data_IF_308935460888
#
_entry.id   IF_308935460888
#
_cell.length_a   1.000
_cell.length_b   1.000
_cell.length_c   1.000
_cell.angle_alpha   90.00
_cell.angle_beta   90.00
_cell.angle_gamma   90.00
#
_symmetry.space_group_name_H-M   'P 1'
#
loop_
_entity.id
_entity.type
_entity.pdbx_description
1 polymer ?
#
# COMPACT_ATOMS: atom_id res chain seq x y z
N UNK A 1 -20.43 60.93 -18.15
CA UNK A 1 -21.16 61.30 -17.37
C UNK A 1 -20.22 60.14 -16.36
N UNK A 2 -20.20 60.37 -15.08
CA UNK A 2 -19.53 59.84 -14.33
C UNK A 2 -20.06 58.27 -13.86
N UNK A 3 -18.91 56.83 -14.41
CA UNK A 3 -19.24 55.57 -13.31
C UNK A 3 -18.26 55.63 -12.06
N UNK A 4 -18.64 55.45 -11.07
CA UNK A 4 -17.90 55.36 -9.90
C UNK A 4 -17.85 53.83 -9.53
N UNK A 5 -16.30 53.32 -8.94
CA UNK A 5 -16.14 52.53 -8.87
C UNK A 5 -16.85 52.02 -7.24
N UNK A 6 -17.27 51.32 -6.76
CA UNK A 6 -18.27 50.62 -5.57
C UNK A 6 -16.96 49.68 -5.13
N UNK A 7 -16.18 50.18 -4.76
CA UNK A 7 -15.21 48.94 -4.32
C UNK A 7 -15.63 49.22 -2.69
N UNK A 8 -16.53 47.93 -2.10
CA UNK A 8 -16.94 47.63 -0.34
C UNK A 8 -15.95 47.01 0.14
N UNK A 9 -15.24 48.06 1.19
CA UNK A 9 -14.55 48.00 1.75
C UNK A 9 -14.92 47.30 3.00
N UNK A 10 -14.76 45.74 2.93
CA UNK A 10 -15.12 44.88 4.26
C UNK A 10 -14.13 45.47 5.56
N UNK A 11 -14.27 46.45 6.24
CA UNK A 11 -13.74 46.08 7.27
C UNK A 11 -13.79 44.82 7.75
N UNK A 12 -12.96 44.37 8.40
CA UNK A 12 -12.39 43.09 9.17
C UNK A 12 -12.49 43.67 10.45
N UNK A 13 -13.48 43.62 11.48
CA UNK A 13 -13.89 44.18 12.73
C UNK A 13 -13.19 43.28 13.40
N UNK A 14 -11.63 43.28 13.84
CA UNK A 14 -11.21 42.43 14.62
C UNK A 14 -11.51 42.64 16.10
N UNK A 15 -12.54 41.77 16.58
CA UNK A 15 -12.71 41.91 18.06
C UNK A 15 -11.75 41.70 19.09
N UNK A 16 -11.30 42.77 19.35
CA UNK A 16 -9.91 42.58 20.61
C UNK A 16 -10.34 43.21 22.28
N UNK A 17 -11.39 42.68 21.95
CA UNK A 17 -11.98 42.18 23.71
C UNK A 17 -10.83 40.81 24.33
N UNK A 18 -11.12 40.57 25.94
CA UNK A 18 -10.83 39.11 26.08
C UNK A 18 -11.81 38.41 25.88
N UNK A 19 -11.67 37.80 25.12
CA UNK A 19 -12.87 36.60 24.71
C UNK A 19 -12.94 35.49 26.35
N UNK A 20 -13.69 35.70 26.45
CA UNK A 20 -14.21 35.18 27.72
C UNK A 20 -14.01 33.49 27.61
N UNK A 21 -13.39 33.26 28.69
CA UNK A 21 -12.62 31.86 28.71
C UNK A 21 -13.92 30.66 28.57
N UNK A 22 -15.22 31.15 28.53
CA UNK A 22 -16.27 29.89 28.13
C UNK A 22 -16.60 29.89 26.84
N UNK A 23 -16.24 31.05 26.65
CA UNK A 23 -17.06 31.55 24.80
C UNK A 23 -15.59 30.42 23.83
N UNK A 24 -14.43 30.60 24.59
CA UNK A 24 -13.25 30.13 23.80
C UNK A 24 -13.40 28.49 23.54
N UNK A 25 -14.18 28.08 25.12
CA UNK A 25 -14.40 26.99 25.63
C UNK A 25 -15.49 25.72 24.48
N UNK A 26 -16.53 26.32 24.34
CA UNK A 26 -17.77 26.78 23.67
C UNK A 26 -17.60 26.42 22.31
N UNK A 27 -16.22 27.22 21.81
CA UNK A 27 -15.94 27.24 20.40
C UNK A 27 -15.21 26.15 19.93
N UNK A 28 -14.11 25.65 21.12
CA UNK A 28 -13.35 24.44 20.82
C UNK A 28 -14.54 23.31 20.86
N UNK A 29 -15.18 23.20 21.74
CA UNK A 29 -15.86 22.24 21.64
C UNK A 29 -16.77 21.82 20.23
N UNK A 30 -17.31 23.01 20.12
CA UNK A 30 -18.14 23.41 18.28
C UNK A 30 -17.25 22.83 17.59
N UNK A 31 -16.11 22.85 17.75
CA UNK A 31 -15.17 22.62 16.65
C UNK A 31 -14.72 20.99 16.54
N UNK A 32 -14.38 20.78 17.81
CA UNK A 32 -14.88 18.94 18.15
C UNK A 32 -15.80 18.15 17.41
N UNK A 33 -17.21 18.84 17.83
CA UNK A 33 -18.22 18.68 16.88
C UNK A 33 -18.42 18.34 15.60
N UNK A 34 -17.74 19.34 15.05
CA UNK A 34 -17.91 19.31 13.42
C UNK A 34 -16.74 18.73 13.19
N UNK A 35 -15.32 18.63 13.51
CA UNK A 35 -14.22 17.21 13.32
C UNK A 35 -15.01 15.52 13.47
N UNK A 36 -15.94 15.22 14.52
CA UNK A 36 -16.65 14.45 14.68
C UNK A 36 -17.72 13.92 14.01
N UNK A 37 -18.41 15.24 13.40
CA UNK A 37 -19.57 14.47 12.90
C UNK A 37 -18.90 14.49 11.12
N UNK A 38 -17.74 15.83 10.55
CA UNK A 38 -16.92 15.20 9.42
C UNK A 38 -16.86 13.86 9.17
N UNK A 39 -16.52 13.32 10.22
CA UNK A 39 -15.76 11.50 10.16
C UNK A 39 -16.73 10.76 10.20
N UNK A 40 -17.89 10.90 11.06
CA UNK A 40 -19.22 9.88 10.67
C UNK A 40 -19.44 10.21 9.70
N UNK A 41 -19.91 11.12 8.53
CA UNK A 41 -20.31 11.48 7.48
C UNK A 41 -19.62 10.96 6.47
N UNK A 42 -18.12 10.74 6.67
CA UNK A 42 -17.21 10.11 5.40
C UNK A 42 -17.65 8.68 5.95
N UNK A 43 -17.66 7.98 7.12
CA UNK A 43 -18.11 6.73 7.65
C UNK A 43 -19.37 6.25 7.00
N UNK A 44 -20.05 7.12 6.85
CA UNK A 44 -21.82 7.08 6.55
C UNK A 44 -21.31 7.19 4.42
N UNK A 45 -20.66 7.75 3.88
CA UNK A 45 -20.82 8.09 2.95
C UNK A 45 -19.56 6.73 2.18
N UNK A 46 -18.77 6.53 3.21
CA UNK A 46 -18.27 4.99 2.44
C UNK A 46 -19.11 3.92 2.53
N UNK A 47 -20.29 3.77 3.73
CA UNK A 47 -21.05 2.73 3.97
C UNK A 47 -22.23 2.76 2.64
N UNK A 48 -22.52 3.88 1.74
CA UNK A 48 -23.58 4.24 0.96
C UNK A 48 -23.18 3.16 0.00
N UNK A 49 -24.45 2.80 -1.03
CA UNK A 49 -23.72 2.12 -2.19
C UNK A 49 -23.62 2.67 -3.31
N UNK A 50 -22.13 2.56 -3.81
CA UNK A 50 -21.89 3.38 -4.92
C UNK A 50 -22.36 2.37 -6.15
N UNK A 51 -23.08 2.89 -7.39
CA UNK A 51 -23.26 2.72 -8.50
C UNK A 51 -22.08 1.82 -9.49
N UNK A 52 -22.32 0.97 -9.49
CA UNK A 52 -21.71 -0.25 -10.85
C UNK A 52 -21.17 0.84 -12.09
N UNK A 53 -20.04 0.39 -12.01
CA UNK A 53 -19.75 1.31 -13.43
C UNK A 53 -20.21 0.51 -14.80
N UNK A 54 -19.95 1.02 -16.07
CA UNK A 54 -20.37 1.06 -17.15
C UNK A 54 -19.61 -1.19 -17.65
N UNK A 55 -18.32 -1.52 -17.23
CA UNK A 55 -17.74 -2.42 -17.47
C UNK A 55 -18.38 -3.47 -16.96
N UNK A 56 -19.20 -3.63 -15.84
CA UNK A 56 -19.39 -3.99 -14.55
C UNK A 56 -21.05 -4.02 -14.72
N UNK A 57 -21.92 -3.15 -14.83
CA UNK A 57 -23.29 -3.74 -15.21
C UNK A 57 -23.29 -4.09 -16.95
N UNK A 58 -22.39 -4.12 -17.58
CA UNK A 58 -22.91 -5.36 -18.81
C UNK A 58 -22.15 -6.38 -18.35
N UNK A 59 -21.28 -7.03 -17.64
CA UNK A 59 -21.23 -8.08 -17.72
C UNK A 59 -21.98 -9.20 -16.55
N UNK A 60 -22.25 -8.12 -15.19
CA UNK A 60 -23.24 -8.97 -14.16
C UNK A 60 -24.68 -8.22 -14.27
N UNK A 61 -24.93 -7.35 -15.55
CA UNK A 61 -26.25 -6.39 -15.17
C UNK A 61 -26.41 -5.56 -14.33
N UNK A 62 -27.78 -4.80 -13.97
CA UNK A 62 -27.96 -4.30 -12.88
C UNK A 62 -28.00 -4.83 -11.62
N UNK A 63 -26.90 -5.11 -10.94
CA UNK A 63 -26.52 -6.20 -9.78
C UNK A 63 -26.15 -4.80 -9.02
N UNK A 64 -26.52 -4.62 -7.65
CA UNK A 64 -25.65 -3.97 -6.89
C UNK A 64 -24.68 -4.76 -6.15
N UNK A 65 -23.20 -4.61 -6.76
CA UNK A 65 -21.86 -5.01 -6.03
C UNK A 65 -21.47 -4.19 -4.86
N UNK A 66 -21.88 -3.19 -4.08
CA UNK A 66 -21.90 -2.51 -3.10
C UNK A 66 -21.54 -3.51 -1.74
N UNK A 67 -20.02 -3.08 -0.97
CA UNK A 67 -20.07 -4.29 -0.01
C UNK A 67 -20.02 -2.75 1.01
N UNK A 68 -21.35 -2.84 1.49
CA UNK A 68 -21.40 -1.81 2.74
C UNK A 68 -20.82 -2.08 4.02
N UNK A 69 -20.87 -3.37 4.06
CA UNK A 69 -19.30 -3.31 5.61
C UNK A 69 -18.11 -3.32 5.28
N UNK A 70 -17.47 -2.92 6.36
CA UNK A 70 -16.12 -2.77 6.34
C UNK A 70 -15.28 -3.36 6.51
N UNK A 71 -15.64 -4.76 7.32
CA UNK A 71 -14.93 -6.25 7.66
C UNK A 71 -15.00 -6.83 6.56
N UNK A 72 -15.84 -6.76 5.79
CA UNK A 72 -16.35 -7.51 4.41
C UNK A 72 -15.69 -6.90 3.53
N UNK A 73 -15.23 -5.53 2.93
CA UNK A 73 -14.40 -5.28 2.49
C UNK A 73 -13.16 -5.43 2.50
N UNK A 74 -12.68 -5.86 3.59
CA UNK A 74 -11.29 -6.18 3.56
C UNK A 74 -11.55 -7.75 3.24
N UNK A 75 -11.94 -8.42 4.04
CA UNK A 75 -12.04 -9.66 4.06
C UNK A 75 -11.82 -10.19 2.42
N UNK A 76 -13.25 -9.67 1.70
CA UNK A 76 -12.63 -9.55 -0.20
C UNK A 76 -11.23 -9.17 -0.88
N UNK A 77 -10.98 -8.37 -0.06
CA UNK A 77 -9.61 -8.05 -0.80
C UNK A 77 -8.96 -8.80 -0.20
N UNK A 78 -8.99 -9.49 0.76
CA UNK A 78 -7.96 -10.80 1.66
C UNK A 78 -7.86 -11.74 0.48
N UNK A 79 -9.34 -12.11 0.36
CA UNK A 79 -9.62 -13.32 -0.79
C UNK A 79 -9.50 -13.43 -2.08
N UNK A 80 -9.36 -12.01 -2.58
CA UNK A 80 -8.93 -11.25 -3.90
C UNK A 80 -7.13 -11.75 -3.82
N UNK A 81 -6.30 -11.41 -3.06
CA UNK A 81 -4.90 -11.41 -2.70
C UNK A 81 -4.71 -13.08 -2.71
N UNK A 82 -5.78 -13.80 -1.76
CA UNK A 82 -5.53 -15.37 -1.93
C UNK A 82 -5.15 -16.29 -2.99
N UNK A 83 -6.49 -15.27 -3.82
CA UNK A 83 -6.67 -15.55 -4.99
C UNK A 83 -5.73 -15.70 -6.44
N UNK A 84 -5.13 -14.51 -6.06
CA UNK A 84 -3.45 -14.65 -6.77
C UNK A 84 -2.77 -15.29 -6.35
N UNK A 85 -2.37 -15.80 -4.93
CA UNK A 85 -1.65 -16.55 -4.69
C UNK A 85 -2.02 -18.07 -5.11
N UNK A 86 -3.05 -18.65 -5.16
CA UNK A 86 -3.33 -20.01 -5.37
C UNK A 86 -3.08 -20.15 -7.15
N UNK A 87 -3.75 -19.13 -7.66
CA UNK A 87 -3.25 -19.52 -8.98
C UNK A 87 -2.24 -19.12 -9.69
N UNK A 88 -1.38 -18.68 -9.29
CA UNK A 88 -0.19 -18.24 -9.25
C UNK A 88 0.84 -19.42 -9.05
N UNK A 89 0.40 -20.12 -7.97
CA UNK A 89 1.50 -21.38 -8.06
C UNK A 89 1.00 -22.38 -8.54
N UNK A 90 -0.22 -22.86 -9.11
CA UNK A 90 -1.07 -23.76 -10.24
C UNK A 90 -0.22 -23.42 -11.10
N UNK A 91 -0.14 -21.76 -11.72
CA UNK A 91 0.45 -21.65 -13.23
C UNK A 91 1.82 -22.08 -13.16
N UNK A 92 2.65 -21.70 -11.93
CA UNK A 92 4.19 -21.99 -12.15
C UNK A 92 4.10 -23.50 -12.59
N UNK A 93 3.33 -24.51 -11.59
CA UNK A 93 3.51 -25.66 -11.20
C UNK A 93 3.02 -26.29 -13.15
N UNK A 94 2.27 -25.62 -13.86
CA UNK A 94 1.65 -26.18 -15.04
C UNK A 94 2.61 -25.54 -16.20
N UNK A 95 3.44 -24.16 -15.91
CA UNK A 95 4.54 -23.68 -16.50
C UNK A 95 5.60 -24.49 -16.42
N UNK A 96 5.75 -25.22 -15.56
CA UNK A 96 6.64 -26.20 -15.28
C UNK A 96 6.63 -27.76 -16.01
N UNK A 97 5.55 -28.32 -15.63
CA UNK A 97 5.13 -29.23 -16.61
C UNK A 97 4.82 -28.90 -17.95
N UNK A 98 5.10 -27.63 -18.60
CA UNK A 98 4.56 -27.46 -20.29
C UNK A 98 6.67 -27.53 -20.41
N UNK A 99 7.33 -27.42 -19.71
CA UNK A 99 9.11 -27.35 -19.64
C UNK A 99 9.83 -28.21 -19.93
N UNK A 100 9.01 -29.59 -19.35
CA UNK A 100 9.20 -30.98 -19.39
C UNK A 100 8.72 -31.58 -20.50
N UNK A 101 7.37 -31.55 -20.52
CA UNK A 101 6.57 -32.10 -21.73
C UNK A 101 6.17 -31.51 -22.57
N UNK A 102 6.20 -32.04 -23.91
CA UNK A 102 5.56 -31.31 -25.22
C UNK A 102 4.44 -31.86 -25.34
N UNK A 103 2.87 -31.60 -24.57
CA UNK A 103 2.02 -32.21 -24.65
C UNK A 103 0.92 -30.54 -24.74
N UNK A 104 0.01 -31.12 -25.66
CA UNK A 104 -0.80 -30.01 -26.40
C UNK A 104 -2.15 -29.36 -25.64
N UNK A 105 -2.14 -30.73 -24.79
CA UNK A 105 -3.72 -30.10 -24.23
C UNK A 105 -2.90 -29.41 -22.93
N UNK A 106 -2.07 -30.03 -22.37
CA UNK A 106 -1.38 -29.23 -21.39
C UNK A 106 -0.91 -27.72 -21.15
N UNK A 107 -0.91 -27.50 -22.72
CA UNK A 107 0.00 -26.01 -23.06
C UNK A 107 -1.82 -25.46 -23.44
N UNK A 108 -2.67 -25.86 -23.74
CA UNK A 108 -4.03 -25.14 -23.73
C UNK A 108 -4.28 -24.90 -22.49
N UNK A 109 -4.57 -26.32 -21.69
CA UNK A 109 -5.22 -26.28 -20.08
C UNK A 109 -4.69 -24.50 -19.69
N UNK A 110 -3.28 -24.67 -19.86
CA UNK A 110 -2.27 -23.45 -19.29
C UNK A 110 -2.84 -21.91 -19.76
N UNK A 111 -2.85 -21.97 -21.06
CA UNK A 111 -3.53 -21.14 -21.58
C UNK A 111 -4.80 -20.60 -21.37
N UNK A 112 -5.63 -21.66 -21.48
CA UNK A 112 -7.10 -21.58 -20.68
C UNK A 112 -7.01 -20.54 -19.68
N UNK A 113 -6.41 -21.25 -18.52
CA UNK A 113 -6.50 -21.06 -17.25
C UNK A 113 -5.75 -19.62 -17.26
N UNK A 114 -4.65 -18.70 -18.25
CA UNK A 114 -4.54 -17.58 -17.96
C UNK A 114 -5.58 -16.34 -18.65
N UNK A 115 -6.58 -16.84 -19.27
CA UNK A 115 -7.65 -16.11 -20.12
C UNK A 115 -8.32 -16.47 -19.17
N UNK A 116 -8.58 -17.51 -18.33
CA UNK A 116 -9.95 -17.48 -17.16
C UNK A 116 -9.61 -16.58 -15.78
N UNK A 117 -8.13 -16.44 -15.77
CA UNK A 117 -7.27 -15.66 -14.47
C UNK A 117 -7.14 -14.53 -14.44
N UNK A 118 -7.06 -13.95 -15.84
CA UNK A 118 -7.23 -12.36 -16.12
C UNK A 118 -8.54 -12.09 -16.54
N UNK A 119 -9.64 -12.59 -16.67
CA UNK A 119 -10.84 -12.60 -17.29
C UNK A 119 -11.28 -12.04 -15.86
N UNK A 120 -11.21 -12.86 -14.76
CA UNK A 120 -11.62 -13.14 -13.16
C UNK A 120 -10.52 -11.81 -12.63
N UNK A 121 -9.59 -11.27 -12.82
CA UNK A 121 -9.01 -9.86 -12.04
C UNK A 121 -9.75 -9.26 -12.59
N UNK A 122 -10.04 -8.95 -14.15
CA UNK A 122 -10.56 -7.50 -14.20
C UNK A 122 -12.11 -7.46 -13.78
N UNK A 123 -12.63 -8.41 -13.49
CA UNK A 123 -14.19 -8.55 -12.61
C UNK A 123 -13.91 -7.84 -10.99
N UNK A 124 -13.10 -9.31 -10.18
CA UNK A 124 -12.75 -8.69 -9.01
C UNK A 124 -12.13 -7.02 -8.73
N UNK A 125 -11.08 -6.62 -9.26
CA UNK A 125 -10.65 -5.53 -9.46
C UNK A 125 -11.72 -4.18 -9.69
N UNK A 126 -12.40 -4.27 -10.70
CA UNK A 126 -13.93 -3.86 -11.23
C UNK A 126 -14.59 -3.75 -9.86
N UNK A 127 -14.86 -4.63 -9.24
CA UNK A 127 -15.69 -4.72 -7.61
C UNK A 127 -15.21 -3.91 -6.62
N UNK A 128 -13.61 -4.14 -6.61
CA UNK A 128 -12.97 -3.64 -5.22
C UNK A 128 -12.54 -2.36 -5.83
N UNK A 129 -12.36 -1.44 -6.66
CA UNK A 129 -12.67 0.07 -7.07
C UNK A 129 -13.84 0.63 -6.73
N UNK A 130 -14.91 -0.18 -7.31
CA UNK A 130 -16.76 0.24 -6.82
C UNK A 130 -16.36 0.79 -5.66
N UNK A 131 -15.88 -0.06 -4.83
CA UNK A 131 -16.08 -0.53 -2.93
C UNK A 131 -14.66 0.44 -2.68
N UNK A 132 -14.35 1.67 -3.29
CA UNK A 132 -13.18 2.58 -2.89
C UNK A 132 -11.28 2.04 -2.98
N UNK A 133 -11.39 1.11 -3.43
CA UNK A 133 -9.86 0.84 -3.29
C UNK A 133 -9.62 1.22 -4.39
N UNK A 134 -8.19 2.19 -3.79
CA UNK A 134 -6.99 2.86 -4.48
C UNK A 134 -6.56 2.02 -5.51
N UNK A 135 -7.17 1.31 -6.46
CA UNK A 135 -6.23 0.37 -7.80
C UNK A 135 -5.85 1.98 -8.91
N UNK A 136 -4.66 1.93 -9.02
CA UNK A 136 -3.60 2.45 -10.03
C UNK A 136 -4.71 2.07 -11.66
N UNK A 137 -5.08 3.42 -12.64
CA UNK A 137 -5.23 2.78 -13.33
C UNK A 137 -4.67 1.87 -14.38
N UNK A 138 -3.37 2.16 -14.71
CA UNK A 138 -2.23 1.14 -15.51
C UNK A 138 -2.80 -0.46 -15.05
N UNK A 139 -2.62 -0.62 -13.67
CA UNK A 139 -2.58 -1.92 -13.21
C UNK A 139 -3.63 -2.37 -13.75
N UNK A 140 -4.95 -1.71 -13.89
CA UNK A 140 -6.02 -2.14 -14.72
C UNK A 140 -5.91 -2.54 -16.06
N UNK A 141 -5.53 -1.34 -16.51
CA UNK A 141 -5.34 -1.47 -18.07
C UNK A 141 -4.51 -2.57 -18.48
N UNK A 142 -3.37 -2.96 -17.70
CA UNK A 142 -2.28 -4.40 -18.06
C UNK A 142 -3.23 -5.23 -18.23
N UNK A 143 -4.37 -5.30 -16.81
CA UNK A 143 -4.95 -6.36 -17.02
C UNK A 143 -6.05 -6.96 -17.69
N UNK A 144 -6.61 -5.70 -18.69
CA UNK A 144 -7.24 -5.95 -20.16
C UNK A 144 -6.91 -6.75 -21.02
N UNK A 145 -5.49 -5.74 -21.11
CA UNK A 145 -4.34 -6.06 -22.25
C UNK A 145 -3.63 -7.73 -22.23
N UNK A 146 -3.62 -8.13 -20.67
CA UNK A 146 -3.34 -9.33 -20.74
C UNK A 146 -4.29 -10.58 -20.99
N UNK A 147 -5.50 -10.46 -20.60
CA UNK A 147 -6.89 -11.13 -21.17
C UNK A 147 -6.29 -10.87 -22.43
N UNK A 148 -6.66 -9.99 -23.22
CA UNK A 148 -6.51 -9.97 -24.65
C UNK A 148 -5.18 -10.44 -25.53
N UNK A 149 -4.16 -10.57 -24.67
CA UNK A 149 -2.82 -11.38 -24.40
C UNK A 149 -3.11 -12.72 -24.50
N UNK A 150 -3.39 -13.15 -23.51
CA UNK A 150 -4.39 -14.78 -23.11
C UNK A 150 -4.86 -15.29 -24.15
N UNK A 151 -6.15 -14.46 -24.83
CA UNK A 151 -6.93 -14.78 -25.73
C UNK A 151 -6.36 -14.87 -27.02
N UNK A 152 -5.39 -13.96 -27.27
CA UNK A 152 -4.53 -14.19 -28.82
C UNK A 152 -3.95 -15.53 -28.56
N UNK A 153 -3.18 -15.67 -27.47
CA UNK A 153 -2.56 -16.56 -27.47
C UNK A 153 -3.44 -18.23 -27.80
N UNK A 154 -4.41 -18.10 -27.06
CA UNK A 154 -5.77 -19.30 -26.93
C UNK A 154 -5.85 -19.67 -28.40
N UNK A 155 -5.92 -19.01 -28.98
CA UNK A 155 -6.90 -18.90 -30.78
C UNK A 155 -5.16 -19.31 -31.36
N UNK A 156 -4.29 -19.29 -30.70
CA UNK A 156 -3.03 -19.56 -31.98
C UNK A 156 -2.88 -20.37 -32.35
N UNK A 157 -2.48 -20.95 -33.71
CA UNK A 157 -2.31 -22.34 -34.06
C UNK A 157 -1.36 -23.26 -33.79
N UNK A 158 -1.31 -24.30 -33.38
CA UNK A 158 0.07 -25.32 -33.79
C UNK A 158 0.45 -24.79 -34.79
N UNK A 159 1.59 -24.86 -35.08
CA UNK A 159 2.88 -24.51 -36.32
C UNK A 159 4.10 -23.99 -35.63
N UNK A 160 5.25 -23.78 -37.03
CA UNK A 160 6.30 -23.75 -36.51
C UNK A 160 6.54 -22.63 -35.48
N UNK A 161 6.59 -21.63 -35.93
CA UNK A 161 6.06 -20.29 -35.01
C UNK A 161 5.98 -20.24 -33.63
N UNK A 162 4.99 -20.97 -33.68
CA UNK A 162 5.03 -21.59 -31.92
C UNK A 162 5.52 -22.24 -30.99
N UNK A 163 6.02 -23.14 -32.00
CA UNK A 163 7.29 -24.84 -31.29
C UNK A 163 8.48 -23.48 -31.22
N UNK A 164 8.79 -22.40 -31.84
CA UNK A 164 10.05 -21.54 -31.89
C UNK A 164 9.62 -20.69 -30.55
N UNK A 165 8.93 -19.92 -30.64
CA UNK A 165 8.40 -18.97 -29.27
C UNK A 165 8.09 -20.00 -27.77
N UNK A 166 7.13 -20.90 -28.08
CA UNK A 166 6.85 -22.27 -27.03
C UNK A 166 8.10 -22.01 -25.63
N UNK A 167 8.92 -22.29 -25.86
CA UNK A 167 9.79 -22.65 -24.42
C UNK A 167 10.37 -20.64 -23.96
N UNK A 168 10.33 -19.83 -24.80
CA UNK A 168 10.87 -18.60 -24.02
C UNK A 168 9.49 -18.01 -23.82
N UNK A 169 8.23 -18.21 -24.04
CA UNK A 169 7.14 -17.73 -23.18
C UNK A 169 6.81 -19.12 -21.92
N UNK A 170 7.37 -19.94 -22.00
CA UNK A 170 7.05 -20.69 -20.67
C UNK A 170 8.36 -20.45 -19.89
N UNK A 171 9.20 -20.14 -20.33
CA UNK A 171 10.08 -19.59 -18.92
C UNK A 171 9.73 -18.27 -18.27
N UNK A 172 9.43 -17.28 -19.13
CA UNK A 172 8.64 -16.05 -18.73
C UNK A 172 7.64 -15.70 -17.83
N UNK A 173 6.80 -17.46 -18.12
CA UNK A 173 5.98 -17.52 -17.61
C UNK A 173 6.01 -18.12 -15.65
N UNK A 174 6.75 -18.72 -16.02
CA UNK A 174 7.68 -19.34 -14.83
C UNK A 174 8.49 -18.32 -13.68
N UNK A 175 9.01 -17.05 -14.38
CA UNK A 175 10.32 -16.06 -14.06
C UNK A 175 8.87 -15.20 -13.60
N UNK A 176 7.83 -14.45 -14.80
CA UNK A 176 6.60 -13.84 -13.99
C UNK A 176 6.17 -14.65 -12.97
N UNK A 177 5.79 -15.96 -12.35
CA UNK A 177 5.06 -15.94 -11.32
C UNK A 177 5.89 -16.56 -10.05
N UNK A 178 7.33 -16.37 -9.93
CA UNK A 178 8.40 -16.07 -9.37
C UNK A 178 8.12 -14.24 -8.42
N UNK A 179 8.32 -13.40 -10.07
CA UNK A 179 8.19 -12.32 -9.45
C UNK A 179 6.57 -11.72 -8.88
N UNK A 180 5.53 -12.43 -9.26
CA UNK A 180 4.23 -12.40 -8.79
C UNK A 180 3.80 -12.44 -6.83
N UNK A 181 4.74 -13.78 -7.02
CA UNK A 181 5.25 -14.26 -5.03
C UNK A 181 5.71 -13.20 -4.44
N UNK A 182 6.65 -12.82 -5.08
CA UNK A 182 7.71 -12.11 -4.39
C UNK A 182 7.09 -10.40 -4.42
N UNK A 183 6.02 -9.94 -4.96
CA UNK A 183 4.92 -8.90 -5.23
C UNK A 183 4.00 -9.15 -4.26
N UNK A 184 3.60 -10.41 -4.09
CA UNK A 184 2.09 -10.79 -3.14
C UNK A 184 3.16 -10.62 -1.64
N UNK A 185 4.32 -10.81 -1.64
CA UNK A 185 4.71 -10.95 0.06
C UNK A 185 5.33 -9.39 -0.09
N UNK A 186 5.52 -8.35 -0.68
CA UNK A 186 5.85 -7.08 -0.49
C UNK A 186 4.29 -6.30 -0.30
N UNK A 187 3.14 -6.96 -0.69
CA UNK A 187 1.82 -5.96 -0.74
C UNK A 187 0.78 -6.42 0.52
N UNK A 188 1.34 -8.17 0.90
CA UNK A 188 1.52 -7.90 2.23
C UNK A 188 1.41 -7.72 3.13
N UNK A 189 3.25 -7.51 3.15
CA UNK A 189 3.99 -6.54 4.28
C UNK A 189 3.20 -5.14 4.51
N UNK A 190 3.08 -4.78 3.17
CA UNK A 190 2.30 -3.38 3.29
C UNK A 190 0.93 -3.26 3.82
N UNK A 191 0.37 -4.61 3.20
CA UNK A 191 -0.88 -3.98 4.13
C UNK A 191 -1.08 -4.46 5.62
N UNK A 192 -0.35 -5.25 6.35
CA UNK A 192 -0.45 -5.46 7.73
C UNK A 192 0.01 -4.08 8.03
N UNK A 193 0.97 -3.26 8.06
CA UNK A 193 1.25 -2.11 8.56
C UNK A 193 0.36 -1.45 7.88
N UNK A 194 -0.31 -0.79 7.26
CA UNK A 194 -1.39 0.01 7.39
C UNK A 194 -2.99 -0.77 8.31
N UNK A 195 -3.00 -1.88 8.56
CA UNK A 195 -3.68 -2.62 9.58
C UNK A 195 -3.35 -2.22 11.20
N UNK A 196 -2.00 -2.42 11.33
CA UNK A 196 -1.60 -2.06 12.16
C UNK A 196 -1.40 -0.73 12.89
N UNK A 197 -1.37 0.00 11.89
CA UNK A 197 -1.28 1.63 12.16
C UNK A 197 -3.07 2.22 11.89
N UNK A 198 -3.90 0.85 11.98
CA UNK A 198 -5.32 1.71 12.04
C UNK A 198 -5.51 0.88 13.57
N UNK A 199 -5.35 -0.02 13.40
CA UNK A 199 -6.00 -0.41 15.01
C UNK A 199 -4.87 -0.12 16.11
N UNK A 200 -4.92 0.63 16.74
CA UNK A 200 -4.09 0.63 18.34
C UNK A 200 -3.61 -0.46 19.38
N UNK A 201 -3.05 -1.34 18.48
CA UNK A 201 -2.57 -3.13 19.39
C UNK A 201 -1.16 -3.42 18.49
N UNK A 202 -0.38 -3.17 19.72
CA UNK A 202 1.34 -3.89 19.76
C UNK A 202 1.32 -5.03 18.90
N UNK A 203 1.96 -4.83 17.91
CA UNK A 203 2.24 -5.71 16.70
C UNK A 203 3.75 -6.00 16.83
N UNK A 204 4.44 -5.90 17.51
CA UNK A 204 5.83 -6.00 17.10
C UNK A 204 5.66 -7.75 17.64
N UNK A 205 6.31 -7.73 15.98
CA UNK A 205 6.66 -8.98 15.33
C UNK A 205 8.36 -8.56 15.46
N UNK A 206 9.46 -8.74 15.26
CA UNK A 206 10.99 -8.79 15.61
C UNK A 206 11.65 -9.51 14.39
N UNK A 207 10.87 -10.11 12.73
CA UNK A 207 11.45 -10.59 12.15
C UNK A 207 12.35 -9.57 11.11
N UNK A 208 13.90 -10.19 11.67
CA UNK A 208 14.86 -9.52 11.71
C UNK A 208 15.28 -9.09 10.09
N UNK A 209 16.26 -7.97 10.08
CA UNK A 209 16.74 -7.10 9.07
C UNK A 209 16.31 -7.56 7.14
N UNK A 210 16.64 -9.11 6.75
CA UNK A 210 16.66 -9.18 5.49
C UNK A 210 15.10 -9.63 5.22
N UNK A 211 14.32 -10.71 5.80
CA UNK A 211 12.99 -10.83 5.80
C UNK A 211 12.12 -9.51 5.37
N UNK A 212 11.92 -8.36 6.43
CA UNK A 212 11.90 -7.55 6.60
C UNK A 212 12.00 -6.81 5.19
N UNK A 213 13.00 -6.50 5.02
CA UNK A 213 13.88 -5.78 4.13
C UNK A 213 13.20 -6.26 2.64
N UNK A 214 13.24 -7.44 2.49
CA UNK A 214 12.69 -8.29 1.21
C UNK A 214 11.07 -7.94 0.93
N UNK A 215 10.23 -8.16 2.25
CA UNK A 215 9.12 -8.12 2.40
C UNK A 215 8.61 -6.62 2.54
N UNK A 216 9.49 -5.50 2.77
CA UNK A 216 8.89 -4.46 2.76
C UNK A 216 9.45 -3.04 2.51
N UNK A 217 10.76 -3.46 1.55
CA UNK A 217 11.38 -2.70 0.89
C UNK A 217 11.17 -3.15 -0.34
N UNK A 218 10.39 -1.64 -0.67
CA UNK A 218 10.20 -1.46 -2.64
C UNK A 218 11.68 -1.59 -3.22
N UNK A 219 12.92 -1.24 -3.04
CA UNK A 219 14.21 -1.65 -3.27
C UNK A 219 14.32 -3.19 -3.28
N UNK A 220 14.18 -3.82 -2.91
CA UNK A 220 14.68 -5.24 -3.23
C UNK A 220 13.63 -5.62 -4.19
N UNK A 221 12.18 -5.28 -4.39
CA UNK A 221 11.21 -5.96 -5.56
C UNK A 221 11.65 -5.12 -6.70
N UNK A 222 12.26 -4.29 -6.97
CA UNK A 222 12.65 -3.49 -8.09
C UNK A 222 14.03 -3.99 -9.43
N UNK A 223 14.72 -5.00 -8.75
CA UNK A 223 15.40 -5.29 -9.61
C UNK A 223 14.82 -6.55 -10.26
N UNK A 224 14.10 -7.67 -9.78
CA UNK A 224 13.03 -8.40 -10.48
C UNK A 224 11.92 -8.06 -11.28
N UNK A 225 11.64 -6.71 -10.64
CA UNK A 225 10.40 -6.36 -11.52
C UNK A 225 10.85 -5.98 -12.89
N UNK A 226 11.73 -4.90 -13.14
CA UNK A 226 12.73 -4.33 -13.99
C UNK A 226 13.53 -5.77 -14.88
N UNK A 227 13.64 -6.81 -14.44
CA UNK A 227 14.58 -8.04 -14.90
C UNK A 227 13.06 -8.63 -15.96
N UNK A 228 12.00 -8.53 -15.17
CA UNK A 228 10.32 -8.75 -15.54
C UNK A 228 10.22 -8.04 -17.06
N UNK A 229 10.27 -7.21 -17.03
CA UNK A 229 10.20 -5.89 -17.72
C UNK A 229 10.89 -5.83 -19.18
N UNK A 230 12.78 -6.35 -18.61
CA UNK A 230 13.13 -6.74 -20.10
C UNK A 230 13.10 -8.15 -20.78
N UNK A 231 12.23 -8.51 -19.74
CA UNK A 231 11.86 -9.75 -20.83
C UNK A 231 10.85 -9.79 -21.42
N UNK A 232 9.69 -9.25 -20.98
CA UNK A 232 8.79 -8.48 -21.77
C UNK A 232 9.02 -7.69 -23.25
N UNK A 233 10.08 -7.09 -23.11
CA UNK A 233 10.70 -6.42 -24.31
C UNK A 233 11.23 -7.77 -25.42
N UNK A 234 12.03 -8.41 -24.47
CA UNK A 234 12.95 -9.84 -25.42
C UNK A 234 11.51 -10.36 -25.78
N UNK A 235 10.43 -10.68 -25.52
CA UNK A 235 9.48 -11.45 -25.93
C UNK A 235 9.11 -10.64 -27.01
N UNK A 236 8.14 -9.26 -27.18
CA UNK A 236 8.29 -8.67 -27.73
C UNK A 236 9.13 -8.77 -29.05
N UNK A 237 10.90 -8.93 -28.83
CA UNK A 237 11.58 -8.25 -29.92
C UNK A 237 11.80 -9.95 -30.99
N UNK A 238 11.67 -11.24 -30.07
CA UNK A 238 11.87 -12.66 -30.29
C UNK A 238 10.70 -12.43 -31.27
N UNK A 239 9.01 -12.13 -30.91
CA UNK A 239 8.36 -12.35 -31.89
C UNK A 239 8.17 -11.26 -33.05
N UNK A 240 9.00 -9.95 -33.15
CA UNK A 240 9.36 -8.81 -33.63
C UNK A 240 9.80 -9.45 -35.04
N UNK A 241 11.03 -10.17 -34.48
CA UNK A 241 11.50 -10.63 -35.77
C UNK A 241 11.09 -12.37 -36.27
N UNK A 242 10.22 -13.28 -35.09
CA UNK A 242 9.46 -14.12 -35.78
C UNK A 242 8.23 -13.82 -36.84
N UNK A 243 7.96 -12.27 -36.77
CA UNK A 243 6.93 -11.77 -37.88
C UNK A 243 7.21 -11.97 -39.24
N UNK A 244 8.77 -11.62 -39.33
CA UNK A 244 9.43 -11.45 -40.51
C UNK A 244 10.28 -12.90 -41.22
N UNK A 245 10.79 -13.82 -40.14
CA UNK A 245 11.34 -14.54 -40.28
C UNK A 245 10.96 -16.05 -39.59
N UNK A 246 10.74 -17.33 -39.77
CA UNK A 246 10.18 -17.94 -40.79
C UNK A 246 9.33 -17.08 -41.41
N UNK A 247 8.25 -17.49 -42.93
CA UNK A 247 7.60 -16.57 -43.87
C UNK A 247 6.35 -17.01 -43.18
N UNK A 248 5.63 -16.40 -43.86
CA UNK A 248 4.23 -17.04 -43.51
C UNK A 248 3.85 -17.32 -42.35
N UNK A 249 4.63 -16.36 -41.36
CA UNK A 249 4.22 -15.75 -39.62
C UNK A 249 2.55 -15.57 -39.32
N UNK A 250 1.68 -16.33 -38.84
CA UNK A 250 0.23 -16.23 -38.45
C UNK A 250 0.07 -14.62 -37.86
N UNK A 251 -0.95 -13.94 -37.64
CA UNK A 251 -0.88 -12.48 -37.41
C UNK A 251 -1.03 -12.55 -36.10
N UNK A 252 -1.14 -14.10 -35.18
CA UNK A 252 -0.76 -13.99 -33.93
C UNK A 252 0.76 -13.63 -33.37
N UNK A 253 1.22 -13.51 -34.07
CA UNK A 253 2.77 -13.45 -33.81
C UNK A 253 2.79 -11.75 -33.57
N UNK A 254 2.42 -10.99 -34.68
CA UNK A 254 2.61 -9.77 -34.93
C UNK A 254 1.97 -8.74 -33.85
N UNK A 255 0.51 -9.59 -33.39
CA UNK A 255 -0.04 -8.81 -32.54
C UNK A 255 0.62 -9.24 -31.07
N UNK A 256 1.12 -10.26 -30.42
CA UNK A 256 1.71 -10.70 -29.23
C UNK A 256 2.64 -9.85 -29.51
N UNK A 257 3.77 -9.61 -30.43
CA UNK A 257 4.91 -9.20 -30.19
C UNK A 257 4.06 -7.35 -30.12
N UNK A 258 3.29 -7.02 -30.56
CA UNK A 258 3.08 -5.58 -30.41
C UNK A 258 2.23 -5.04 -28.61
N UNK A 259 1.42 -6.19 -28.46
CA UNK A 259 0.79 -6.56 -27.16
C UNK A 259 2.05 -6.82 -25.95
N UNK A 260 3.01 -7.40 -25.94
CA UNK A 260 4.10 -7.58 -25.27
C UNK A 260 4.78 -6.22 -25.40
N UNK A 261 5.35 -5.60 -26.19
CA UNK A 261 5.79 -3.95 -26.14
C UNK A 261 5.30 -3.28 -25.19
N UNK A 262 3.89 -3.29 -25.56
CA UNK A 262 2.88 -2.22 -24.91
C UNK A 262 2.81 -2.54 -23.54
N UNK A 263 2.95 -3.86 -23.04
CA UNK A 263 2.71 -4.40 -21.58
C UNK A 263 4.20 -3.47 -21.11
N UNK A 264 5.02 -4.02 -21.72
CA UNK A 264 6.97 -3.47 -21.18
C UNK A 264 6.61 -2.07 -21.05
N UNK A 265 6.14 -0.92 -22.01
CA UNK A 265 6.25 0.45 -22.45
C UNK A 265 5.83 0.91 -21.26
N UNK A 266 4.40 0.20 -20.45
CA UNK A 266 3.25 1.08 -19.88
C UNK A 266 3.70 0.55 -18.51
N UNK A 267 4.48 -0.80 -18.35
CA UNK A 267 5.29 -1.43 -17.27
C UNK A 267 6.03 -0.45 -16.59
N UNK A 268 7.11 0.10 -17.58
CA UNK A 268 8.46 0.69 -17.51
C UNK A 268 8.09 1.92 -16.97
N UNK A 269 7.26 2.92 -17.52
CA UNK A 269 7.09 4.39 -18.01
C UNK A 269 6.36 4.62 -15.92
N UNK A 270 5.13 3.18 -16.12
CA UNK A 270 4.56 3.54 -14.87
C UNK A 270 5.37 3.10 -13.05
N UNK A 271 6.46 2.26 -13.27
CA UNK A 271 7.08 1.80 -12.35
C UNK A 271 8.29 3.15 -11.65
N UNK A 272 8.58 3.72 -13.33
CA UNK A 272 9.56 4.71 -13.37
C UNK A 272 8.95 6.20 -12.74
N UNK A 273 7.70 6.12 -12.98
CA UNK A 273 7.22 7.34 -12.82
C UNK A 273 6.52 7.45 -10.71
N UNK A 274 6.03 6.18 -10.49
CA UNK A 274 5.82 5.98 -9.23
C UNK A 274 6.72 5.78 -8.48
N UNK A 275 7.85 4.96 -8.45
CA UNK A 275 9.02 4.81 -7.78
C UNK A 275 9.47 5.83 -7.05
N UNK A 276 10.03 7.21 -7.55
CA UNK A 276 10.96 8.12 -7.27
C UNK A 276 9.93 8.90 -6.32
N UNK A 277 8.37 8.89 -6.43
CA UNK A 277 7.19 9.51 -5.62
C UNK A 277 7.27 8.72 -4.45
N UNK A 278 6.97 7.00 -4.48
CA UNK A 278 7.46 6.40 -2.98
C UNK A 278 8.38 6.32 -2.12
N UNK A 279 9.54 6.67 -2.86
CA UNK A 279 10.72 6.75 -2.40
C UNK A 279 10.67 8.38 -1.68
N UNK A 280 10.73 8.97 -2.10
CA UNK A 280 10.30 10.75 -1.43
C UNK A 280 9.44 10.62 -0.48
N UNK A 281 8.20 10.47 -0.40
CA UNK A 281 7.05 9.73 0.41
C UNK A 281 7.70 8.72 1.45
N UNK A 282 8.15 7.80 1.40
CA UNK A 282 8.70 7.21 2.72
C UNK A 282 9.78 8.01 3.19
N UNK A 283 11.05 8.81 2.92
CA UNK A 283 11.74 9.36 3.14
C UNK A 283 11.11 10.36 4.17
N UNK A 284 10.24 11.19 3.77
CA UNK A 284 9.66 12.37 3.98
C UNK A 284 8.85 11.76 5.42
N UNK A 285 8.16 10.22 5.55
CA UNK A 285 7.67 9.96 6.86
C UNK A 285 8.73 9.45 8.18
N UNK A 286 9.75 8.93 7.26
CA UNK A 286 10.90 8.57 8.03
C UNK A 286 11.58 9.84 8.81
N UNK A 287 11.54 10.83 8.17
CA UNK A 287 12.09 12.45 8.62
C UNK A 287 11.18 13.06 9.78
N UNK A 288 9.72 12.99 9.35
CA UNK A 288 8.59 13.29 10.16
C UNK A 288 8.67 11.73 11.91
N UNK A 289 8.60 11.24 11.75
CA UNK A 289 9.02 10.53 12.81
C UNK A 289 10.08 10.70 13.60
N UNK A 290 11.40 10.63 12.95
CA UNK A 290 12.18 11.12 13.74
C UNK A 290 12.39 12.26 14.37
N UNK A 291 12.03 13.43 13.36
CA UNK A 291 11.56 14.76 14.58
C UNK A 291 10.39 14.86 15.72
N UNK A 292 9.70 13.75 15.64
CA UNK A 292 8.42 14.14 16.30
C UNK A 292 8.97 13.06 17.73
N UNK A 293 9.75 12.03 17.70
CA UNK A 293 10.55 11.62 18.55
C UNK A 293 11.93 12.54 19.49
N UNK A 294 12.94 13.59 18.54
CA UNK A 294 13.09 14.19 18.52
C UNK A 294 12.75 15.34 19.89
N UNK A 295 11.29 16.14 19.66
CA UNK A 295 10.37 16.61 19.97
C UNK A 295 9.99 16.12 21.40
N UNK A 296 9.43 14.29 21.43
CA UNK A 296 9.11 14.00 22.63
C UNK A 296 9.72 13.78 23.64
N UNK A 297 10.95 13.72 22.89
CA UNK A 297 12.50 13.66 24.01
C UNK A 297 12.62 15.26 24.53
N UNK A 298 12.57 16.01 23.68
CA UNK A 298 13.06 17.39 24.50
C UNK A 298 12.19 17.91 25.32
N UNK A 299 10.32 16.93 24.82
CA UNK A 299 9.34 17.15 26.42
C UNK A 299 9.77 16.90 27.50
N UNK A 300 10.39 16.14 27.34
CA UNK A 300 10.46 14.79 28.56
C UNK A 300 11.65 15.56 29.51
N UNK A 301 12.81 15.89 28.62
CA UNK A 301 14.37 16.59 29.12
C UNK A 301 13.89 18.02 29.77
N UNK A 302 12.76 19.05 29.20
CA UNK A 302 12.43 20.20 29.93
C UNK A 302 11.09 19.60 31.11
N UNK A 303 10.30 19.02 31.08
CA UNK A 303 9.63 18.45 32.14
C UNK A 303 10.08 17.85 33.18
N UNK A 304 11.29 16.73 33.06
CA UNK A 304 12.16 16.61 34.10
C UNK A 304 13.49 18.05 34.94
N UNK A 305 13.69 18.38 33.77
CA UNK A 305 14.20 19.96 34.65
C UNK A 305 13.11 20.61 35.34
N UNK A 306 12.25 21.25 35.13
CA UNK A 306 11.24 21.80 35.72
C UNK A 306 10.56 21.00 36.86
N UNK A 307 10.88 19.98 37.14
CA UNK A 307 10.51 19.22 38.16
C UNK A 307 11.59 19.36 39.11
N UNK A 308 12.81 19.04 38.54
CA UNK A 308 13.91 19.36 39.18
C UNK A 308 14.31 21.16 39.85
N UNK A 309 14.15 21.66 39.10
CA UNK A 309 13.98 23.09 39.63
C UNK A 309 12.72 23.48 40.49
N UNK A 310 11.38 22.69 40.71
CA UNK A 310 10.63 22.70 41.80
C UNK A 310 10.62 21.89 42.91
N UNK A 311 11.91 20.60 42.76
CA UNK A 311 12.12 20.41 43.78
C UNK A 311 13.56 20.80 44.50
N UNK A 312 14.12 21.79 44.00
CA UNK A 312 15.29 22.58 44.53
C UNK A 312 14.15 23.48 45.47
N UNK A 313 13.49 24.03 44.93
CA UNK A 313 12.82 25.69 45.27
C UNK A 313 12.03 24.93 46.73
N UNK A 314 11.80 24.02 47.04
CA UNK A 314 11.11 23.16 47.56
C UNK A 314 12.01 23.20 49.27
N UNK A 315 13.49 22.79 48.47
CA UNK A 315 14.77 22.09 49.75
C UNK A 315 14.89 23.76 50.63
N UNK A 316 15.18 24.95 49.31
CA UNK A 316 15.51 26.04 50.00
C UNK A 316 14.49 26.83 51.07
N UNK A 317 13.48 26.22 51.59
CA UNK A 317 12.57 26.69 52.14
C UNK A 317 12.01 26.55 53.86
N UNK A 318 13.10 26.05 54.64
CA UNK A 318 13.14 26.09 56.10
C UNK A 318 14.01 26.15 56.57
N UNK A 319 14.59 27.26 57.02
CA UNK A 319 15.01 27.69 58.64
C UNK A 319 14.84 29.08 58.98
N UNK A 320 14.28 29.03 60.67
CA UNK A 320 14.60 30.32 61.41
C UNK A 320 15.07 29.06 62.64
N UNK A 321 16.39 29.92 62.82
CA UNK A 321 17.08 29.26 64.04
C UNK A 321 16.30 29.70 65.59
N UNK A 322 16.56 28.96 66.22
CA UNK A 322 16.02 29.20 67.98
C UNK A 322 17.00 28.32 68.81
N UNK A 323 17.85 29.30 69.33
CA UNK A 323 19.58 29.02 69.96
C UNK A 323 18.54 28.93 71.51
N UNK A 324 18.61 27.40 72.62
CA UNK A 324 18.68 27.18 73.67
C UNK A 324 18.43 25.63 74.18
N UNK A 325 18.89 25.37 74.81
CA UNK A 325 20.60 25.13 75.76
C UNK A 325 20.87 23.67 76.35
N UNK A 326 21.90 23.90 76.99
CA UNK A 326 22.77 22.63 77.61
C UNK A 326 22.03 21.39 78.44
N UNK A 327 22.76 20.07 78.46
CA UNK A 327 23.50 19.94 79.27
C UNK A 327 23.09 18.09 79.18
N UNK A 328 24.43 17.40 79.30
CA UNK A 328 25.00 16.50 79.66
C UNK A 328 23.85 15.11 80.10
N UNK A 329 24.47 13.79 79.35
CA UNK A 329 25.47 12.92 79.92
C UNK A 329 25.55 11.70 78.93
N UNK A 330 26.09 10.92 79.17
CA UNK A 330 26.84 9.87 78.42
C UNK A 330 25.80 8.46 78.38
N UNK A 331 26.10 7.98 77.57
CA UNK A 331 26.47 6.06 77.14
C UNK A 331 26.17 5.19 77.73
N UNK A 332 26.51 3.76 77.18
CA UNK A 332 26.16 3.42 76.34
C UNK A 332 25.36 1.37 76.43
N UNK A 333 25.50 0.56 76.46
CA UNK A 333 26.26 0.07 74.62
C UNK A 333 24.57 -1.11 74.44
N UNK A 334 24.35 -1.74 73.19
CA UNK A 334 24.19 -3.15 72.34
C UNK A 334 23.89 -4.19 73.20
N UNK A 335 23.02 -4.79 72.64
CA UNK A 335 23.42 -6.45 72.20
C UNK A 335 21.65 -7.34 71.53
N UNK A 336 22.51 -7.22 70.08
CA UNK A 336 21.92 -8.43 69.52
C UNK A 336 21.11 -9.58 69.47
N UNK A 337 20.51 -10.13 67.87
CA UNK A 337 20.77 -11.48 67.82
C UNK A 337 18.87 -11.73 67.90
N UNK A 338 19.07 -12.82 66.66
CA UNK A 338 18.04 -13.60 66.56
C UNK A 338 16.33 -13.91 66.36
N UNK A 339 16.04 -13.34 65.25
CA UNK A 339 15.17 -14.63 64.45
C UNK A 339 14.93 -14.22 63.21
#
# INVERSE_FOLDING_TARGET
>A
MNGRSLTRSTRSWRFKGPVDVEVKEKVDELQKMTLKRKAQLHEIEQSLPAKSGRYLQIILGDVNVSILNRNDKVRYKDDYEKFKLILNVIGLIMAFFNLIFNYRALELAFIFLLVWYYCTLTIRESILKVNGSRIKGWWRAHHFISTVAAGVLLVWPQGEHWQIFRMQFMYFNVYISIVQYLQFGYQKGLLYRLKALGERHNMDITIEGFHSWMWRGLSFLLPFLFIGYWFQAYNAWTLYKLAFSPPDAPWHVSVMSGLFLLLFIGNMATTLWVVPEKIRARSKERYRLLSMGKSMKLRREVKNSASDMDLSSSANGSTPKTATGSLTEQQPPADKKDI
#
